data_IF_612669019876
#
_entry.id   IF_612669019876
#
_cell.length_a   1.000
_cell.length_b   1.000
_cell.length_c   1.000
_cell.angle_alpha   90.00
_cell.angle_beta   90.00
_cell.angle_gamma   90.00
#
_symmetry.space_group_name_H-M   'P 1'
#
loop_
_entity.id
_entity.type
_entity.pdbx_description
1 polymer ?
#
# COMPACT_ATOMS: atom_id res chain seq x y z
N UNK A 1 44.24 6.07 3.82
CA UNK A 1 43.61 5.06 3.50
C UNK A 1 42.10 5.46 2.78
N UNK A 2 42.15 4.97 1.46
CA UNK A 2 40.90 5.35 0.56
C UNK A 2 39.96 4.64 0.95
N UNK A 3 38.79 5.14 1.07
CA UNK A 3 37.38 4.93 1.24
C UNK A 3 36.97 3.98 0.20
N UNK A 4 36.84 3.08 -0.56
CA UNK A 4 36.59 2.55 -1.42
C UNK A 4 34.81 2.60 -1.18
N UNK A 5 34.42 3.39 -2.17
CA UNK A 5 32.90 3.58 -2.31
C UNK A 5 31.97 2.54 -3.32
N UNK A 6 31.92 1.34 -2.82
CA UNK A 6 30.49 0.18 -2.66
C UNK A 6 29.57 0.69 -4.11
N UNK A 7 29.73 0.96 -5.23
CA UNK A 7 28.71 1.61 -6.21
C UNK A 7 27.61 0.34 -5.28
N UNK A 8 26.31 1.01 -5.02
CA UNK A 8 24.90 0.52 -4.84
C UNK A 8 24.90 -0.33 -6.00
N UNK A 9 24.63 -1.33 -6.39
CA UNK A 9 24.12 -2.31 -7.78
C UNK A 9 22.47 -2.37 -7.23
N UNK A 10 21.73 -1.92 -7.97
CA UNK A 10 20.15 -1.90 -8.45
C UNK A 10 19.87 -3.11 -8.74
N UNK A 11 18.95 -3.85 -8.04
CA UNK A 11 18.55 -4.78 -8.45
C UNK A 11 17.42 -4.50 -9.62
N UNK A 12 17.48 -5.81 -10.79
CA UNK A 12 16.67 -5.46 -12.02
C UNK A 12 15.32 -5.37 -11.59
N UNK A 13 14.29 -4.07 -12.47
CA UNK A 13 13.14 -4.01 -12.54
C UNK A 13 12.23 -4.99 -12.15
N UNK A 14 12.52 -6.08 -12.24
CA UNK A 14 11.12 -7.39 -12.50
C UNK A 14 11.38 -7.70 -11.21
N UNK A 15 12.68 -7.44 -9.95
CA UNK A 15 13.22 -7.88 -9.14
C UNK A 15 12.04 -6.72 -7.96
N UNK A 16 12.84 -5.72 -8.03
CA UNK A 16 11.78 -4.33 -7.72
C UNK A 16 10.00 -4.05 -7.82
N UNK A 17 9.73 -4.81 -9.19
CA UNK A 17 8.50 -5.18 -9.03
C UNK A 17 7.81 -5.92 -8.26
N UNK A 18 8.66 -7.03 -7.83
CA UNK A 18 7.66 -8.60 -7.31
C UNK A 18 8.19 -7.88 -5.83
N UNK A 19 9.27 -7.06 -5.10
CA UNK A 19 8.85 -6.84 -3.94
C UNK A 19 8.15 -5.95 -3.55
N UNK A 20 7.38 -4.99 -4.57
CA UNK A 20 6.70 -3.93 -4.21
C UNK A 20 5.21 -5.23 -4.28
N UNK A 21 4.77 -5.38 -5.67
CA UNK A 21 3.75 -6.63 -5.58
C UNK A 21 3.28 -7.00 -4.37
N UNK A 22 4.33 -8.29 -3.60
CA UNK A 22 4.54 -8.36 -2.24
C UNK A 22 3.99 -7.23 -1.14
N UNK A 23 4.48 -6.47 -1.08
CA UNK A 23 4.52 -5.22 -0.10
C UNK A 23 3.57 -4.96 -0.17
N UNK A 24 2.99 -3.81 -1.28
CA UNK A 24 1.18 -3.85 -1.24
C UNK A 24 -0.07 -4.66 -1.03
N UNK A 25 0.36 -6.04 -1.51
CA UNK A 25 -0.26 -7.06 -0.89
C UNK A 25 -0.55 -7.20 0.52
N UNK A 26 0.88 -7.39 1.04
CA UNK A 26 0.79 -7.28 2.52
C UNK A 26 0.26 -6.03 3.45
N UNK A 27 0.17 -5.17 2.65
CA UNK A 27 0.35 -3.73 3.62
C UNK A 27 -1.70 -3.87 3.56
N UNK A 28 -1.84 -4.23 2.25
CA UNK A 28 -3.50 -3.84 2.28
C UNK A 28 -4.39 -5.47 2.61
N UNK A 29 -3.95 -6.11 3.00
CA UNK A 29 -4.73 -7.27 2.97
C UNK A 29 -4.39 -7.72 4.75
N UNK A 30 -3.18 -7.68 5.54
CA UNK A 30 -2.87 -8.76 5.93
C UNK A 30 -1.94 -7.59 7.52
N UNK A 31 -2.58 -6.23 7.11
CA UNK A 31 -1.72 -5.35 8.14
C UNK A 31 -3.63 -4.60 8.85
N UNK A 32 -4.03 -4.44 10.11
CA UNK A 32 -4.71 -3.88 10.45
C UNK A 32 -4.33 -2.84 11.07
N UNK A 33 -4.90 -1.56 10.54
CA UNK A 33 -4.64 -0.54 10.72
C UNK A 33 -5.36 0.02 12.43
N UNK A 34 -5.14 1.32 12.77
CA UNK A 34 -5.23 1.85 14.06
C UNK A 34 -6.74 1.61 14.47
N UNK A 35 -7.25 1.50 15.75
CA UNK A 35 -8.39 0.84 16.04
C UNK A 35 -9.45 2.25 16.19
N UNK A 36 -8.74 3.15 16.34
CA UNK A 36 -9.62 4.72 16.14
C UNK A 36 -10.58 5.17 15.17
N UNK A 37 -10.04 4.45 14.04
CA UNK A 37 -10.76 5.00 12.79
C UNK A 37 -11.21 3.80 12.06
N UNK A 38 -10.29 2.84 11.82
CA UNK A 38 -9.88 1.66 10.79
C UNK A 38 -10.56 0.84 11.39
N UNK A 39 -11.40 0.96 13.06
CA UNK A 39 -11.31 -0.64 13.69
C UNK A 39 -10.73 -1.61 13.99
N UNK A 40 -9.19 -1.89 13.55
CA UNK A 40 -8.88 -2.96 12.96
C UNK A 40 -9.22 -3.54 12.30
N UNK A 41 -9.50 -3.11 11.29
CA UNK A 41 -9.71 -3.92 9.82
C UNK A 41 -8.62 -2.97 9.31
N UNK A 42 -8.28 -4.52 8.07
CA UNK A 42 -7.17 -4.21 7.00
C UNK A 42 -7.51 -2.97 6.13
N UNK A 43 -6.31 -2.49 5.87
CA UNK A 43 -6.80 -0.96 4.72
C UNK A 43 -7.50 -1.77 3.64
N UNK A 44 -7.88 -2.55 2.76
CA UNK A 44 -8.76 -3.29 1.74
C UNK A 44 -10.00 -3.16 2.61
N UNK A 45 -10.66 -3.84 3.71
CA UNK A 45 -12.04 -3.94 4.10
C UNK A 45 -12.09 -2.40 4.78
N UNK A 46 -11.53 -1.94 4.78
CA UNK A 46 -11.70 -0.56 5.29
C UNK A 46 -12.33 0.33 4.00
N UNK A 47 -11.74 0.05 3.03
CA UNK A 47 -12.24 0.71 1.87
C UNK A 47 -13.27 0.31 0.57
N UNK A 48 -13.52 -1.25 0.90
CA UNK A 48 -14.71 -1.94 0.12
C UNK A 48 -15.64 -1.50 1.25
N UNK A 49 -15.48 -1.13 2.81
CA UNK A 49 -16.56 -0.90 3.49
C UNK A 49 -17.30 0.34 3.34
N UNK A 50 -16.05 1.28 3.04
CA UNK A 50 -16.74 2.55 2.94
C UNK A 50 -17.15 3.30 1.30
N UNK A 51 -16.89 1.79 0.02
CA UNK A 51 -17.76 1.89 -1.01
C UNK A 51 -19.28 2.49 -1.25
N UNK A 52 -20.19 1.86 -0.24
CA UNK A 52 -21.74 2.52 -0.61
C UNK A 52 -21.55 3.89 -0.06
N UNK A 53 -20.73 4.36 1.12
CA UNK A 53 -21.03 5.69 0.97
C UNK A 53 -20.46 6.27 0.22
N UNK A 54 -19.09 6.15 -0.34
CA UNK A 54 -18.94 6.91 -1.26
C UNK A 54 -19.84 7.04 -3.11
N UNK A 55 -20.81 6.49 -2.77
CA UNK A 55 -21.12 6.01 -3.97
C UNK A 55 -22.22 6.76 -3.96
N UNK A 56 -22.80 7.03 -2.93
CA UNK A 56 -24.14 8.24 -1.93
C UNK A 56 -23.23 9.93 -2.15
N UNK A 57 -22.44 9.80 -2.15
CA UNK A 57 -21.45 10.91 -1.87
C UNK A 57 -20.88 11.92 -3.36
N UNK A 58 -21.00 10.66 -4.25
CA UNK A 58 -20.37 10.56 -6.08
C UNK A 58 -21.31 12.19 -6.53
N UNK A 59 -19.92 13.03 -6.85
CA UNK A 59 -20.92 14.52 -7.14
C UNK A 59 -20.92 14.16 -8.58
N UNK A 60 -22.16 14.69 -9.28
CA UNK A 60 -22.02 14.39 -10.97
C UNK A 60 -20.65 15.01 -11.47
N UNK A 61 -20.12 14.36 -12.51
CA UNK A 61 -19.37 14.58 -13.47
C UNK A 61 -19.63 16.01 -13.92
N UNK A 62 -18.38 17.38 -14.13
CA UNK A 62 -18.95 18.56 -14.47
C UNK A 62 -18.44 18.57 -16.18
#
# INVERSE_FOLDING_TARGET
>A
MKRVRTAAVKPPIDELQNDLDGWVTAYNETRPHQGRWCYGKTPMQTFLDALPVAREKLLPAA
#
